data_IF_307859814857
#
_entry.id   IF_307859814857
#
_cell.length_a   1.000
_cell.length_b   1.000
_cell.length_c   1.000
_cell.angle_alpha   90.00
_cell.angle_beta   90.00
_cell.angle_gamma   90.00
#
_symmetry.space_group_name_H-M   'P 1'
#
loop_
_entity.id
_entity.type
_entity.pdbx_description
1 polymer ?
#
# COMPACT_ATOMS: atom_id res chain seq x y z
N UNK A 1 -16.13 -22.43 1.73
CA UNK A 1 -15.58 -22.06 3.39
C UNK A 1 -14.41 -20.89 2.90
N UNK A 2 -14.85 -19.46 3.23
CA UNK A 2 -14.07 -18.21 2.54
C UNK A 2 -12.10 -18.63 2.69
N UNK A 3 -12.20 -19.56 4.11
CA UNK A 3 -10.73 -19.88 4.71
C UNK A 3 -9.90 -20.36 3.96
N UNK A 4 -10.55 -20.95 2.95
CA UNK A 4 -9.73 -22.43 1.78
C UNK A 4 -9.24 -21.61 0.82
N UNK A 5 -9.35 -20.43 0.09
CA UNK A 5 -8.52 -19.92 -0.25
C UNK A 5 -7.78 -19.51 0.59
N UNK A 6 -7.74 -18.56 1.35
CA UNK A 6 -6.43 -18.18 2.34
C UNK A 6 -5.27 -19.24 2.43
N UNK A 7 -5.95 -20.47 2.91
CA UNK A 7 -5.24 -21.80 3.64
C UNK A 7 -4.58 -22.26 2.60
N UNK A 8 -4.81 -21.93 1.11
CA UNK A 8 -4.32 -22.99 -0.11
C UNK A 8 -3.01 -21.99 -0.29
N UNK A 9 -3.03 -20.76 -0.41
CA UNK A 9 -1.98 -19.50 -0.56
C UNK A 9 -0.51 -20.04 0.42
N UNK A 10 0.22 -20.76 -0.31
CA UNK A 10 1.53 -20.94 0.15
C UNK A 10 2.47 -19.48 -0.40
N UNK A 11 2.45 -19.15 0.88
CA UNK A 11 3.14 -17.82 1.17
C UNK A 11 4.15 -17.39 1.23
N UNK A 12 5.12 -18.75 1.80
CA UNK A 12 6.38 -18.91 1.22
C UNK A 12 6.85 -19.09 -0.19
N UNK A 13 6.60 -19.91 -1.06
CA UNK A 13 6.39 -20.05 -2.64
C UNK A 13 6.47 -18.46 -2.98
N UNK A 14 4.46 -17.86 -3.13
CA UNK A 14 5.08 -16.55 -3.42
C UNK A 14 6.36 -15.33 -3.29
N UNK A 15 6.58 -15.76 -2.06
CA UNK A 15 7.79 -15.00 -1.41
C UNK A 15 8.74 -15.25 -2.01
N UNK A 16 9.50 -16.39 -2.40
CA UNK A 16 10.52 -16.89 -2.77
C UNK A 16 10.49 -17.14 -4.48
N UNK A 17 9.52 -17.23 -4.72
CA UNK A 17 9.04 -17.84 -6.40
C UNK A 17 9.15 -16.28 -7.57
N UNK A 18 7.99 -15.32 -6.45
CA UNK A 18 7.44 -13.91 -6.93
C UNK A 18 7.97 -12.91 -6.30
N UNK A 19 7.69 -12.57 -5.32
CA UNK A 19 7.85 -11.31 -4.39
C UNK A 19 9.48 -11.34 -4.98
N UNK A 20 10.16 -11.99 -4.18
CA UNK A 20 12.28 -11.78 -4.02
C UNK A 20 11.94 -11.66 -5.81
N UNK A 21 12.38 -12.48 -6.72
CA UNK A 21 12.43 -11.96 -8.13
C UNK A 21 12.18 -10.99 -8.76
N UNK A 22 10.42 -10.49 -8.80
CA UNK A 22 10.23 -9.16 -9.04
C UNK A 22 10.78 -7.73 -8.83
N UNK A 23 10.64 -7.87 -7.38
CA UNK A 23 11.44 -6.85 -6.70
C UNK A 23 13.00 -6.52 -7.32
N UNK A 24 13.80 -7.72 -7.29
CA UNK A 24 14.77 -7.76 -7.94
C UNK A 24 14.91 -7.35 -9.13
N UNK A 25 14.42 -7.78 -10.25
CA UNK A 25 14.60 -7.63 -11.78
C UNK A 25 13.43 -6.50 -12.01
N UNK A 26 12.84 -5.84 -11.37
CA UNK A 26 11.39 -5.10 -11.96
C UNK A 26 11.46 -3.94 -10.94
N UNK A 27 11.49 -4.03 -9.56
CA UNK A 27 11.51 -2.68 -8.71
C UNK A 27 10.49 -3.29 -7.84
N UNK A 28 8.94 -3.70 -8.34
CA UNK A 28 7.89 -3.76 -8.10
C UNK A 28 7.21 -4.94 -8.35
N UNK A 29 5.87 -5.18 -7.31
CA UNK A 29 5.52 -6.59 -7.91
C UNK A 29 3.85 -6.38 -7.07
N UNK A 30 2.61 -6.97 -7.58
CA UNK A 30 1.36 -7.08 -7.10
C UNK A 30 1.01 -8.77 -6.97
N UNK A 31 -0.02 -8.55 -5.79
CA UNK A 31 -0.74 -9.84 -6.03
C UNK A 31 -1.98 -9.53 -5.65
N UNK A 32 -2.80 -9.79 -7.13
CA UNK A 32 -4.29 -9.34 -7.18
C UNK A 32 -5.19 -10.68 -6.19
N UNK A 33 -6.34 -10.57 -5.52
CA UNK A 33 -7.42 -11.02 -4.88
C UNK A 33 -6.58 -12.17 -3.49
N UNK A 34 -5.55 -11.14 -2.73
CA UNK A 34 -4.19 -11.61 -2.08
C UNK A 34 -5.35 -12.15 -1.14
N UNK A 35 -6.46 -11.36 0.00
CA UNK A 35 -7.33 -11.94 1.13
C UNK A 35 -8.34 -12.44 0.38
N UNK A 36 -8.77 -12.54 -0.84
CA UNK A 36 -10.55 -12.77 -1.03
C UNK A 36 -11.23 -12.21 -0.75
N UNK A 37 -12.49 -12.42 -1.41
CA UNK A 37 -13.66 -10.89 -1.38
C UNK A 37 -14.00 -10.90 0.33
N UNK A 38 -14.00 -11.84 1.30
CA UNK A 38 -14.71 -11.52 1.96
C UNK A 38 -14.30 -11.16 3.23
N UNK A 39 -12.94 -10.99 3.42
CA UNK A 39 -11.39 -10.92 4.38
C UNK A 39 -11.56 -9.72 3.85
N UNK A 40 -11.30 -9.26 2.15
CA UNK A 40 -11.58 -7.78 1.70
C UNK A 40 -12.38 -7.31 2.16
N UNK A 41 -13.35 -7.68 2.31
CA UNK A 41 -14.56 -6.44 2.77
C UNK A 41 -14.67 -6.24 4.03
N UNK A 42 -14.25 -7.27 5.17
CA UNK A 42 -13.97 -6.92 6.31
C UNK A 42 -12.93 -5.62 6.71
N UNK A 43 -12.00 -5.88 5.71
CA UNK A 43 -10.90 -4.63 5.99
C UNK A 43 -11.65 -3.15 5.18
N UNK A 44 -12.41 -3.26 4.03
CA UNK A 44 -12.81 -2.50 3.55
C UNK A 44 -13.70 -1.32 4.92
N UNK A 45 -14.97 -2.23 5.18
CA UNK A 45 -15.99 -1.61 6.14
C UNK A 45 -15.20 -1.58 7.16
N UNK A 46 -14.16 -2.11 7.70
CA UNK A 46 -13.03 -1.29 9.01
C UNK A 46 -12.77 0.15 8.28
N UNK A 47 -12.07 0.21 7.12
CA UNK A 47 -11.58 1.39 6.59
C UNK A 47 -13.07 2.75 6.96
N UNK A 48 -13.82 2.16 5.85
CA UNK A 48 -15.29 3.11 5.96
C UNK A 48 -15.53 3.75 6.99
N UNK A 49 -15.75 2.97 7.96
CA UNK A 49 -16.44 2.88 9.68
C UNK A 49 -15.38 4.02 10.07
N UNK A 50 -13.88 3.73 9.88
CA UNK A 50 -12.57 4.66 10.67
C UNK A 50 -13.08 6.40 9.87
N UNK A 51 -13.51 6.22 8.50
CA UNK A 51 -14.03 7.74 7.59
C UNK A 51 -14.56 8.30 7.93
N UNK A 52 -16.07 7.60 8.32
CA UNK A 52 -17.19 7.87 8.39
C UNK A 52 -17.63 8.12 9.77
N UNK A 53 -16.75 7.73 10.82
CA UNK A 53 -16.35 8.25 12.18
C UNK A 53 -15.49 9.81 12.39
N UNK A 54 -14.92 10.27 11.41
CA UNK A 54 -13.89 11.19 11.62
C UNK A 54 -12.69 10.98 12.15
N UNK A 55 -11.99 9.75 12.22
CA UNK A 55 -10.80 9.49 12.52
C UNK A 55 -9.43 10.30 11.49
N UNK A 56 -9.96 9.77 10.22
CA UNK A 56 -8.90 10.57 9.55
C UNK A 56 -8.97 11.48 9.34
N UNK A 57 -7.33 12.17 9.55
CA UNK A 57 -6.69 13.06 9.28
C UNK A 57 -6.19 13.91 7.99
N UNK A 58 -6.25 15.43 7.67
CA UNK A 58 -4.99 15.55 6.45
C UNK A 58 -3.76 14.91 6.04
N UNK A 59 -3.42 14.34 5.36
CA UNK A 59 -1.75 13.66 5.23
C UNK A 59 -0.67 14.98 5.29
N UNK A 60 0.36 14.41 6.25
CA UNK A 60 1.27 15.15 6.49
C UNK A 60 2.66 14.67 5.79
N UNK A 61 3.47 15.72 5.60
CA UNK A 61 4.68 15.22 4.87
C UNK A 61 5.56 14.87 6.13
N UNK A 62 6.58 13.94 6.54
CA UNK A 62 8.09 13.78 7.17
C UNK A 62 9.22 15.02 6.77
N UNK A 63 9.22 15.73 7.76
CA UNK A 63 10.67 16.47 7.96
C UNK A 63 10.22 17.90 8.26
N UNK A 64 11.50 18.84 8.75
CA UNK A 64 11.65 19.57 9.94
C UNK A 64 10.34 20.65 9.78
N UNK A 65 9.54 20.58 8.74
CA UNK A 65 8.23 21.56 9.03
C UNK A 65 7.00 20.55 8.96
N UNK A 66 7.44 19.91 9.97
CA UNK A 66 6.19 19.27 10.25
C UNK A 66 5.20 20.12 10.47
N UNK A 67 3.65 19.23 10.32
CA UNK A 67 2.56 19.93 10.72
C UNK A 67 1.80 21.15 10.37
N UNK A 68 2.40 21.57 8.75
CA UNK A 68 1.60 22.28 8.00
C UNK A 68 0.93 21.28 6.94
N UNK A 69 -0.39 21.38 6.95
CA UNK A 69 -1.20 20.59 5.72
C UNK A 69 -0.73 21.19 4.21
N UNK A 70 0.14 20.14 3.82
CA UNK A 70 0.37 20.90 2.00
C UNK A 70 -0.64 20.23 1.11
N UNK A 71 -2.34 20.19 1.41
CA UNK A 71 -2.90 19.79 -0.11
C UNK A 71 -2.47 20.06 -1.66
N UNK A 72 -1.52 21.14 -1.55
CA UNK A 72 -1.21 21.13 -3.14
C UNK A 72 -0.13 19.84 -3.48
N UNK A 73 0.65 19.10 -1.97
CA UNK A 73 1.60 17.92 -2.20
C UNK A 73 0.84 16.51 -2.62
N UNK A 74 -0.16 16.42 -1.25
CA UNK A 74 -0.84 15.28 -1.22
C UNK A 74 -2.26 15.91 -0.56
N UNK A 75 -3.61 15.19 -1.19
CA UNK A 75 -4.53 15.63 -1.10
C UNK A 75 -5.80 14.64 -0.11
N UNK A 76 -4.77 13.45 0.24
CA UNK A 76 -5.40 12.20 1.06
C UNK A 76 -5.57 13.03 2.77
N UNK A 77 -6.64 11.81 3.53
CA UNK A 77 -6.87 11.80 4.81
C UNK A 77 -6.03 10.85 5.35
N UNK A 78 -5.67 10.57 6.72
CA UNK A 78 -4.52 9.34 6.88
C UNK A 78 -5.14 9.31 8.48
N UNK A 79 -5.56 8.21 8.95
CA UNK A 79 -4.82 7.90 10.33
C UNK A 79 -4.07 6.34 10.43
N UNK A 80 -3.14 6.20 11.47
CA UNK A 80 -2.43 5.00 11.81
C UNK A 80 -2.74 3.84 12.85
N UNK A 81 -3.06 2.65 12.19
CA UNK A 81 -3.35 1.80 12.97
C UNK A 81 -2.54 0.29 13.20
N UNK A 82 -2.28 0.04 14.26
CA UNK A 82 -1.32 -0.90 14.99
C UNK A 82 -1.96 -2.48 14.63
N UNK A 83 -3.13 -2.58 14.53
CA UNK A 83 -3.77 -3.98 14.44
C UNK A 83 -4.40 -4.52 16.03
N UNK A 84 -4.34 -3.51 16.92
CA UNK A 84 -4.60 -4.04 18.32
C UNK A 84 -5.61 -3.31 18.83
N UNK A 85 -6.10 -2.24 18.09
CA UNK A 85 -7.19 -1.55 18.02
C UNK A 85 -8.71 -2.42 18.18
N UNK A 86 -9.73 -2.01 18.66
CA UNK A 86 -11.13 -3.04 19.09
C UNK A 86 -11.53 -2.55 17.46
N UNK A 87 -12.26 -3.72 16.73
CA UNK A 87 -12.56 -3.70 15.49
C UNK A 87 -11.63 -3.67 14.35
N UNK A 88 -10.75 -3.83 14.58
CA UNK A 88 -9.16 -4.15 13.68
C UNK A 88 -8.86 -5.20 13.09
N UNK A 89 -9.99 -6.24 13.98
CA UNK A 89 -9.44 -7.77 13.78
C UNK A 89 -8.53 -7.88 11.86
N UNK A 90 -9.66 -7.77 10.81
CA UNK A 90 -9.13 -7.92 9.86
C UNK A 90 -8.04 -7.04 9.33
N UNK A 91 -7.70 -6.17 9.07
CA UNK A 91 -6.00 -5.69 9.38
C UNK A 91 -5.10 -5.89 10.52
N UNK A 92 -5.83 -6.42 11.48
CA UNK A 92 -4.83 -7.76 12.39
C UNK A 92 -4.09 -8.27 11.30
N UNK A 93 -5.18 -9.43 11.01
CA UNK A 93 -5.00 -10.41 9.80
C UNK A 93 -4.31 -10.17 8.74
N UNK A 94 -4.44 -8.82 7.65
CA UNK A 94 -3.93 -8.70 6.89
C UNK A 94 -2.86 -8.56 7.01
N UNK A 95 -2.22 -7.37 7.83
CA UNK A 95 -0.94 -7.32 9.09
C UNK A 95 -0.04 -8.40 8.94
N UNK A 96 -0.44 -9.50 9.46
CA UNK A 96 -0.12 -10.73 9.83
C UNK A 96 0.29 -11.62 8.32
N UNK A 97 -0.42 -11.01 7.53
CA UNK A 97 0.02 -11.92 5.75
C UNK A 97 1.38 -11.33 5.50
N UNK A 98 1.42 -10.18 5.10
CA UNK A 98 2.21 -9.15 4.81
C UNK A 98 3.53 -9.57 5.83
N UNK A 99 3.39 -9.47 6.96
CA UNK A 99 4.61 -9.72 8.02
C UNK A 99 5.59 -10.96 7.73
N UNK A 100 3.93 -11.74 7.22
CA UNK A 100 4.79 -13.63 7.15
C UNK A 100 5.41 -13.48 5.75
N UNK A 101 5.01 -12.86 4.53
CA UNK A 101 5.47 -12.63 3.32
C UNK A 101 6.56 -11.77 3.09
N UNK A 102 6.60 -11.14 4.14
CA UNK A 102 8.24 -10.18 4.62
C UNK A 102 9.35 -11.30 4.95
N UNK A 103 8.90 -11.98 6.06
CA UNK A 103 8.99 -12.54 6.39
C UNK A 103 10.26 -13.69 6.02
N UNK A 104 9.51 -14.56 5.04
CA UNK A 104 10.09 -15.57 4.11
C UNK A 104 10.87 -14.93 2.79
N UNK A 105 10.71 -13.30 2.51
CA UNK A 105 11.58 -12.85 1.79
C UNK A 105 13.03 -13.09 2.56
N UNK A 106 13.18 -12.77 3.59
CA UNK A 106 14.60 -13.01 4.69
C UNK A 106 15.38 -12.17 4.29
N UNK A 107 16.68 -13.06 4.08
CA UNK A 107 17.84 -12.25 3.98
C UNK A 107 18.28 -12.14 1.98
N UNK A 108 16.97 -12.91 1.39
CA UNK A 108 16.70 -12.88 0.13
C UNK A 108 16.35 -11.20 -0.81
N UNK A 109 16.42 -9.99 -0.18
CA UNK A 109 16.03 -9.06 -0.28
C UNK A 109 17.18 -7.83 -0.08
N UNK A 110 18.06 -8.62 -0.80
CA UNK A 110 19.33 -8.35 -1.18
C UNK A 110 19.89 -8.03 0.03
N UNK A 111 20.68 -6.65 0.50
CA UNK A 111 21.23 -6.27 1.53
C UNK A 111 20.20 -5.46 2.67
N UNK A 112 18.93 -5.63 2.47
CA UNK A 112 18.22 -5.51 3.58
C UNK A 112 17.59 -6.97 4.08
N UNK A 113 17.74 -6.50 5.73
CA UNK A 113 16.99 -7.69 6.53
C UNK A 113 16.23 -7.10 7.00
N UNK A 114 14.80 -7.39 7.08
CA UNK A 114 13.38 -6.48 7.57
C UNK A 114 13.19 -7.01 8.92
N UNK A 115 13.09 -6.11 10.22
CA UNK A 115 13.38 -6.30 11.54
C UNK A 115 11.79 -6.28 11.80
N UNK A 116 11.20 -4.66 11.25
CA UNK A 116 10.24 -4.45 11.92
C UNK A 116 9.58 -3.52 10.68
N UNK A 117 8.26 -3.27 10.52
CA UNK A 117 7.10 -2.74 9.89
C UNK A 117 6.48 -1.22 10.92
N UNK A 118 6.11 0.20 9.99
CA UNK A 118 5.33 1.09 11.13
C UNK A 118 4.20 0.08 11.07
N UNK A 119 3.26 1.48 12.26
CA UNK A 119 1.72 0.92 11.84
C UNK A 119 1.30 1.11 10.38
N UNK A 120 0.59 0.47 10.50
CA UNK A 120 -1.02 0.67 9.21
C UNK A 120 -0.84 2.15 8.73
N UNK A 121 -0.71 3.03 7.62
CA UNK A 121 -1.12 4.44 7.44
C UNK A 121 -2.77 3.59 6.39
N UNK A 122 -3.76 3.81 7.12
CA UNK A 122 -4.81 3.87 6.31
C UNK A 122 -5.47 5.30 5.77
N UNK A 123 -5.37 5.43 4.53
CA UNK A 123 -5.27 6.50 3.77
C UNK A 123 -6.60 6.34 2.82
N UNK A 124 -7.65 7.47 2.62
CA UNK A 124 -8.40 7.78 1.85
C UNK A 124 -8.53 9.16 1.01
N UNK A 125 -8.10 8.99 -0.19
CA UNK A 125 -8.37 10.31 -0.93
C UNK A 125 -9.91 10.38 -1.70
N UNK A 126 -10.39 11.63 -0.85
CA UNK A 126 -11.43 11.86 -1.38
C UNK A 126 -12.33 11.96 -2.62
N UNK A 127 -11.72 11.61 -3.83
CA UNK A 127 -11.97 12.22 -5.05
C UNK A 127 -11.71 13.65 -5.02
N UNK A 128 -12.51 14.40 -6.19
CA UNK A 128 -12.18 15.52 -6.72
C UNK A 128 -11.16 15.96 -7.31
N UNK A 129 -10.14 14.89 -8.19
CA UNK A 129 -8.68 15.35 -8.35
C UNK A 129 -7.71 15.64 -6.82
N UNK A 130 -7.97 14.81 -6.17
CA UNK A 130 -7.12 14.90 -5.11
C UNK A 130 -6.00 13.94 -5.23
N UNK A 131 -4.83 14.24 -5.49
CA UNK A 131 -3.55 12.65 -5.53
C UNK A 131 -2.60 12.95 -4.95
N UNK A 132 -1.52 12.88 -4.82
CA UNK A 132 0.22 13.05 -4.27
C UNK A 132 1.22 12.80 -5.86
N UNK A 133 1.84 14.18 -5.30
CA UNK A 133 2.64 14.46 -6.54
C UNK A 133 3.86 13.87 -6.30
N UNK A 134 4.58 13.23 -7.60
CA UNK A 134 5.69 13.00 -7.70
C UNK A 134 6.81 12.73 -6.55
N UNK A 135 7.33 11.76 -6.09
CA UNK A 135 8.20 11.74 -4.92
C UNK A 135 8.61 10.14 -4.77
N UNK A 136 10.30 10.12 -3.68
CA UNK A 136 10.02 9.12 -2.99
C UNK A 136 10.51 8.62 -1.97
N UNK A 137 9.60 7.57 -1.23
CA UNK A 137 9.19 7.22 -0.19
C UNK A 137 10.08 7.36 1.29
N UNK A 138 11.28 6.99 0.81
CA UNK A 138 12.73 7.20 1.59
C UNK A 138 14.04 7.68 0.99
N UNK A 139 14.04 9.28 0.64
CA UNK A 139 14.92 10.11 0.03
C UNK A 139 16.21 10.11 0.58
N UNK A 140 16.14 9.66 1.68
CA UNK A 140 17.48 10.21 2.98
C UNK A 140 17.59 9.47 3.80
N UNK A 141 17.44 8.52 3.42
CA UNK A 141 17.74 6.91 4.28
C UNK A 141 17.11 6.26 5.84
N UNK A 142 16.06 6.82 6.02
CA UNK A 142 15.19 6.67 7.17
C UNK A 142 15.11 5.31 7.90
N UNK A 143 15.74 4.46 6.76
CA UNK A 143 15.46 3.03 7.54
C UNK A 143 13.96 1.80 6.67
N UNK A 144 13.04 3.02 5.65
CA UNK A 144 12.28 2.35 4.90
C UNK A 144 13.06 1.78 3.90
N UNK A 145 12.85 0.57 3.89
CA UNK A 145 13.47 -0.18 2.58
C UNK A 145 12.23 -0.73 1.55
N UNK A 146 10.91 -1.11 2.42
CA UNK A 146 10.05 -1.94 1.18
C UNK A 146 8.50 -1.19 2.08
N UNK A 147 7.90 -0.36 1.12
CA UNK A 147 6.36 0.13 0.67
C UNK A 147 5.81 -1.02 0.11
N UNK A 148 4.80 -1.31 0.72
CA UNK A 148 3.74 -2.33 0.91
C UNK A 148 1.92 -1.36 1.27
N UNK A 149 1.38 -1.62 -0.24
CA UNK A 149 0.26 -0.91 -0.04
C UNK A 149 -0.84 -2.15 -0.20
N UNK A 150 -1.86 -2.07 0.19
CA UNK A 150 -3.57 -3.10 0.29
C UNK A 150 -4.63 -2.41 -0.33
N UNK A 151 -4.94 -1.93 -1.63
CA UNK A 151 -6.03 -1.36 -2.07
C UNK A 151 -7.68 -1.62 -1.77
N UNK A 152 -8.32 -1.04 -1.76
CA UNK A 152 -9.87 -1.80 -1.04
C UNK A 152 -11.01 -1.11 -1.97
N UNK A 153 -10.62 -0.82 -3.35
CA UNK A 153 -11.55 -0.36 -4.23
C UNK A 153 -12.55 -1.18 -5.06
N UNK A 154 -13.55 -1.57 -4.62
CA UNK A 154 -14.40 -2.15 -5.56
C UNK A 154 -14.95 -2.04 -6.91
N UNK A 155 -14.63 -2.39 -7.83
CA UNK A 155 -15.25 -1.86 -9.44
C UNK A 155 -14.22 -0.80 -9.64
N UNK A 156 -13.28 -1.04 -9.55
CA UNK A 156 -12.49 0.61 -9.59
C UNK A 156 -12.60 0.59 -11.36
N UNK A 157 -12.96 1.66 -11.97
CA UNK A 157 -12.49 1.89 -13.09
C UNK A 157 -11.56 2.89 -13.69
N UNK A 158 -10.52 3.26 -14.36
CA UNK A 158 -9.37 3.94 -13.80
C UNK A 158 -9.54 4.98 -14.90
N UNK A 159 -10.40 4.81 -15.75
CA UNK A 159 -10.59 5.61 -17.39
C UNK A 159 -11.90 6.52 -16.10
N UNK A 160 -12.43 6.08 -15.86
CA UNK A 160 -13.35 7.25 -15.34
C UNK A 160 -13.15 7.82 -13.75
N UNK A 161 -12.49 6.70 -12.82
CA UNK A 161 -12.33 7.49 -11.76
C UNK A 161 -10.83 7.92 -11.33
N UNK A 162 -9.57 8.03 -12.17
CA UNK A 162 -8.45 7.99 -12.07
C UNK A 162 -7.31 7.22 -10.63
N UNK A 163 -7.09 7.97 -10.29
CA UNK A 163 -6.55 7.78 -9.12
C UNK A 163 -4.91 6.40 -9.15
N UNK A 164 -4.70 6.17 -10.29
CA UNK A 164 -3.77 5.52 -10.73
C UNK A 164 -2.58 5.42 -9.92
N UNK A 165 -1.94 4.79 -9.48
CA UNK A 165 -0.19 4.92 -8.77
C UNK A 165 0.83 4.61 -9.77
N UNK A 166 1.37 5.93 -10.49
CA UNK A 166 2.47 5.48 -11.12
C UNK A 166 3.61 5.31 -10.86
N UNK A 167 4.46 4.61 -11.18
CA UNK A 167 5.78 4.61 -10.91
C UNK A 167 7.33 4.24 -11.96
N UNK A 168 7.76 5.65 -11.60
CA UNK A 168 8.83 5.31 -12.58
C UNK A 168 10.16 4.78 -11.99
N UNK A 169 10.45 3.11 -12.33
CA UNK A 169 11.72 2.38 -11.59
C UNK A 169 13.04 3.27 -12.56
N UNK A 170 13.77 3.47 -11.88
CA UNK A 170 14.91 4.57 -12.01
C UNK A 170 15.84 3.19 -12.76
N UNK A 171 16.58 3.90 -13.81
CA UNK A 171 17.42 2.91 -15.04
C UNK A 171 16.49 1.80 -15.58
N UNK A 172 15.36 2.29 -15.45
CA UNK A 172 14.20 1.49 -16.44
C UNK A 172 13.70 2.14 -17.75
N UNK A 173 13.71 1.99 -19.16
CA UNK A 173 12.75 2.26 -20.08
C UNK A 173 11.49 3.07 -19.73
N UNK A 174 10.60 1.68 -19.07
CA UNK A 174 9.01 1.84 -18.98
C UNK A 174 8.39 2.71 -18.01
N UNK A 175 7.48 3.28 -18.09
CA UNK A 175 6.76 3.80 -16.75
C UNK A 175 5.45 2.45 -16.32
N UNK A 176 5.53 2.14 -14.68
CA UNK A 176 4.38 1.12 -14.60
C UNK A 176 3.17 2.44 -13.66
N UNK A 177 2.35 2.11 -14.70
CA UNK A 177 0.89 2.48 -14.27
C UNK A 177 0.29 1.14 -12.92
N UNK A 178 -0.15 1.43 -11.65
CA UNK A 178 -1.00 0.36 -10.94
C UNK A 178 -1.87 0.95 -10.52
N UNK A 179 -3.40 0.25 -11.19
CA UNK A 179 -4.69 0.60 -11.03
C UNK A 179 -4.94 0.08 -9.44
N UNK A 180 -5.81 1.20 -8.49
CA UNK A 180 -5.83 1.16 -6.93
C UNK A 180 -7.07 -0.40 -7.02
N UNK A 181 -6.99 -1.45 -7.16
CA UNK A 181 -8.51 -2.36 -7.42
C UNK A 181 -8.62 -3.19 -6.83
N UNK A 182 -9.52 -3.36 -5.98
CA UNK A 182 -10.15 -4.33 -4.58
C UNK A 182 -8.90 -5.37 -4.20
N UNK A 183 -8.36 -5.89 -3.52
CA UNK A 183 -7.68 -6.98 -2.96
C UNK A 183 -6.60 -7.43 -3.77
N UNK A 184 -5.68 -5.89 -4.31
CA UNK A 184 -4.82 -5.79 -4.88
C UNK A 184 -3.44 -5.63 -3.51
N UNK A 185 -2.64 -6.41 -3.23
CA UNK A 185 -1.37 -6.04 -2.92
C UNK A 185 -0.01 -5.82 -3.14
N UNK A 186 0.19 -5.05 -3.00
CA UNK A 186 1.48 -4.01 -4.02
C UNK A 186 2.67 -3.98 -2.93
N UNK A 187 3.77 -4.80 -3.81
CA UNK A 187 5.19 -4.75 -2.58
C UNK A 187 6.21 -3.71 -3.73
N UNK A 188 6.81 -2.45 -3.31
CA UNK A 188 8.05 -1.96 -4.64
C UNK A 188 9.03 -1.25 -3.53
N UNK A 189 10.42 -1.47 -3.61
CA UNK A 189 11.38 -0.69 -2.76
C UNK A 189 10.77 0.69 -2.62
N UNK A 190 10.80 1.39 -1.30
CA UNK A 190 10.79 2.35 -0.51
C UNK A 190 12.11 3.75 -1.07
N UNK A 191 12.89 3.40 -1.49
CA UNK A 191 14.38 4.53 -2.12
C UNK A 191 13.97 5.11 -3.22
N UNK A 192 15.08 5.24 -4.15
CA UNK A 192 15.30 6.25 -5.00
C UNK A 192 15.05 5.42 -6.07
N UNK A 193 14.89 3.94 -6.25
CA UNK A 193 14.75 3.10 -7.28
C UNK A 193 13.64 3.02 -7.64
N UNK A 194 12.32 3.88 -6.96
CA UNK A 194 11.04 4.22 -7.33
C UNK A 194 10.31 5.23 -7.15
N UNK A 195 11.11 6.18 -7.38
CA UNK A 195 9.81 7.37 -7.90
C UNK A 195 8.40 6.95 -8.28
N UNK A 196 7.70 7.63 -7.59
CA UNK A 196 6.26 7.47 -7.94
C UNK A 196 5.01 9.08 -7.66
N UNK A 197 4.22 8.30 -8.07
CA UNK A 197 2.74 9.65 -7.74
C UNK A 197 1.07 8.70 -7.87
N UNK A 198 0.83 9.54 -6.85
CA UNK A 198 -0.73 8.81 -7.07
C UNK A 198 -1.41 10.22 -8.16
N UNK A 199 -2.11 9.46 -9.59
CA UNK A 199 -2.49 10.12 -10.10
C UNK A 199 -3.60 10.92 -9.91
N UNK A 200 -4.44 11.90 -10.27
CA UNK A 200 -5.81 12.67 -9.67
C UNK A 200 -6.70 11.64 -9.41
N UNK A 201 -7.59 11.37 -8.35
CA UNK A 201 -8.31 10.51 -7.93
C UNK A 201 -10.13 11.30 -8.00
N UNK A 202 -10.76 10.98 -8.97
CA UNK A 202 -12.35 11.44 -9.08
C UNK A 202 -13.48 10.71 -8.25
N UNK A 203 -12.59 9.72 -7.78
CA UNK A 203 -13.68 9.12 -7.28
C UNK A 203 -12.90 8.72 -4.96
N UNK A 204 -14.03 8.22 -4.20
CA UNK A 204 -12.90 7.94 -3.01
C UNK A 204 -12.22 6.69 -3.17
N UNK A 205 -11.06 7.22 -2.82
CA UNK A 205 -10.00 6.10 -3.11
C UNK A 205 -9.21 5.48 -1.96
N UNK A 206 -9.56 4.41 -1.38
CA UNK A 206 -9.17 3.66 -0.02
C UNK A 206 -7.59 2.77 -0.39
N UNK A 207 -7.21 2.91 0.62
CA UNK A 207 -5.56 2.12 0.82
C UNK A 207 -5.11 1.95 2.03
#
# INVERSE_FOLDING_TARGET
MPLGHIMRLDLEKIALEYIVPCLHEVGFCYLDNFLGEVVGDCVLERVKQLHCNGALRDGQLAGPRAGVSKRHLRGDQITWIGGNEEGCEAISFLLSLIDRLVLYCGSRLGKYYVKERSKAMVACYPGNGTGYVRHVDNPNGDGRCITCIYYLNKNWDAKLHGGVLRIFPEGKSFIADVEPIFDRLLFFWSDRRNPHEVQPSYATREN
#
